data_IF_821187220525
#
_entry.id   IF_821187220525
#
_cell.length_a   1.000
_cell.length_b   1.000
_cell.length_c   1.000
_cell.angle_alpha   90.00
_cell.angle_beta   90.00
_cell.angle_gamma   90.00
#
_symmetry.space_group_name_H-M   'P 1'
#
loop_
_entity.id
_entity.type
_entity.pdbx_description
1 polymer ?
#
# COMPACT_ATOMS: atom_id res chain seq x y z
N UNK A 1 1.21 82.60 -5.45
CA UNK A 1 2.43 83.02 -6.35
C UNK A 1 3.33 82.03 -5.98
N UNK A 2 3.85 81.12 -7.18
CA UNK A 2 5.20 81.20 -7.13
C UNK A 2 5.99 80.14 -6.36
N UNK A 3 6.29 79.29 -6.63
CA UNK A 3 7.29 78.94 -8.22
C UNK A 3 7.06 77.37 -8.14
N UNK A 4 6.66 77.02 -9.22
CA UNK A 4 7.07 75.35 -10.01
C UNK A 4 8.80 75.56 -10.09
N UNK A 5 8.90 73.67 -10.51
CA UNK A 5 9.67 73.47 -11.44
C UNK A 5 10.55 72.75 -10.28
N UNK A 6 10.79 70.77 -10.68
CA UNK A 6 11.00 69.85 -11.76
C UNK A 6 12.79 70.24 -11.80
N UNK A 7 13.25 68.87 -11.28
CA UNK A 7 14.15 67.81 -11.90
C UNK A 7 14.02 66.60 -11.41
N UNK A 8 14.35 65.54 -12.23
CA UNK A 8 14.82 64.67 -12.82
C UNK A 8 15.32 63.49 -12.24
N UNK A 9 15.35 61.65 -12.55
CA UNK A 9 14.93 61.44 -13.02
C UNK A 9 15.18 60.21 -12.62
N UNK A 10 14.06 58.96 -12.59
CA UNK A 10 14.48 57.62 -12.96
C UNK A 10 14.85 57.25 -11.13
N UNK A 11 13.40 56.32 -10.61
CA UNK A 11 13.92 55.03 -9.89
C UNK A 11 13.13 54.15 -10.58
N UNK A 12 13.21 52.70 -10.80
CA UNK A 12 12.06 51.88 -11.73
C UNK A 12 11.00 51.42 -10.97
N UNK A 13 10.02 50.94 -11.81
CA UNK A 13 9.36 49.70 -11.97
C UNK A 13 9.00 49.23 -10.93
N UNK A 14 8.19 49.40 -9.77
CA UNK A 14 8.43 48.22 -8.92
C UNK A 14 7.40 47.08 -8.99
N UNK A 15 7.30 46.47 -9.83
CA UNK A 15 6.06 45.82 -10.48
C UNK A 15 6.68 44.12 -9.95
N UNK A 16 6.61 43.53 -8.92
CA UNK A 16 7.22 42.22 -8.69
C UNK A 16 7.21 42.17 -7.08
N UNK A 17 6.08 41.11 -6.71
CA UNK A 17 6.10 40.04 -6.50
C UNK A 17 4.79 39.59 -5.33
N UNK A 18 3.77 38.81 -5.94
CA UNK A 18 2.81 38.21 -5.78
C UNK A 18 3.32 36.91 -4.85
N UNK A 19 3.35 37.67 -3.44
CA UNK A 19 3.49 36.44 -2.26
C UNK A 19 2.59 36.11 -2.08
N UNK A 20 2.21 35.16 -3.28
CA UNK A 20 1.04 33.95 -2.68
C UNK A 20 2.17 32.72 -1.89
N UNK A 21 1.87 32.57 -0.97
CA UNK A 21 2.41 31.43 -0.13
C UNK A 21 1.52 30.29 -0.64
N UNK A 22 1.84 29.19 -1.72
CA UNK A 22 1.14 28.45 -2.97
C UNK A 22 2.14 27.30 -1.55
N UNK A 23 1.43 26.76 -1.18
CA UNK A 23 2.07 25.28 -0.56
C UNK A 23 2.80 24.61 -1.21
N UNK A 24 4.01 24.39 -0.87
CA UNK A 24 4.93 23.47 -0.98
C UNK A 24 4.42 22.09 -0.79
N UNK A 25 3.74 21.63 -1.63
CA UNK A 25 3.18 20.25 -1.90
C UNK A 25 4.74 19.72 -2.24
N UNK A 26 5.75 19.89 -1.71
CA UNK A 26 6.34 18.92 -2.81
C UNK A 26 6.03 18.24 -2.96
N UNK A 27 6.10 17.53 -4.44
CA UNK A 27 6.06 16.60 -5.00
C UNK A 27 6.51 15.64 -4.60
N UNK A 28 5.66 15.06 -3.70
CA UNK A 28 5.93 13.43 -2.85
C UNK A 28 5.74 12.67 -4.19
N UNK A 29 7.07 12.70 -4.29
CA UNK A 29 7.40 11.08 -5.52
C UNK A 29 7.80 9.96 -4.74
N UNK A 30 6.56 9.63 -4.72
CA UNK A 30 6.74 8.08 -3.63
C UNK A 30 6.94 6.93 -4.66
N UNK A 31 8.63 7.02 -4.63
CA UNK A 31 9.49 5.56 -4.99
C UNK A 31 8.91 4.95 -4.73
N UNK A 32 9.29 3.41 -5.50
CA UNK A 32 9.74 2.14 -5.58
C UNK A 32 9.83 1.61 -3.62
N UNK A 33 10.83 2.18 -2.82
CA UNK A 33 11.07 2.44 -2.09
C UNK A 33 10.09 2.35 -0.61
N UNK A 34 9.49 3.62 -1.29
CA UNK A 34 8.40 3.81 -0.09
C UNK A 34 7.33 2.94 -0.19
N UNK A 35 6.83 2.46 -1.67
CA UNK A 35 6.02 1.33 -0.81
C UNK A 35 7.00 0.30 -0.17
N UNK A 36 7.73 -0.05 -0.83
CA UNK A 36 7.90 -1.64 0.07
C UNK A 36 8.07 -1.23 1.64
N UNK A 37 8.35 0.03 1.88
CA UNK A 37 8.50 0.59 3.28
C UNK A 37 7.38 0.20 3.79
N UNK A 38 6.49 1.09 3.30
CA UNK A 38 4.82 0.96 3.74
C UNK A 38 4.09 -0.57 4.04
N UNK A 39 4.19 -0.86 2.69
CA UNK A 39 4.14 -2.50 2.91
C UNK A 39 4.63 -3.51 3.58
N UNK A 40 6.20 -3.19 4.25
CA UNK A 40 7.23 -3.95 5.89
C UNK A 40 6.33 -3.38 6.55
N UNK A 41 6.12 -1.86 6.83
CA UNK A 41 4.77 -1.83 8.00
C UNK A 41 3.82 -1.99 8.15
N UNK A 42 2.52 -2.00 7.08
CA UNK A 42 1.51 -2.68 7.64
C UNK A 42 1.99 -4.29 7.02
N UNK A 43 2.80 -5.09 7.02
CA UNK A 43 3.19 -6.69 7.28
C UNK A 43 3.63 -6.82 9.21
N UNK A 44 4.63 -5.80 9.31
CA UNK A 44 5.02 -6.46 10.49
C UNK A 44 3.56 -6.01 11.74
N UNK A 45 2.85 -5.00 11.48
CA UNK A 45 1.66 -4.38 12.08
C UNK A 45 0.74 -5.44 12.17
N UNK A 46 0.50 -5.72 10.97
CA UNK A 46 -0.96 -6.63 11.00
C UNK A 46 -0.32 -7.77 11.72
N UNK A 47 0.87 -8.47 11.27
CA UNK A 47 1.06 -9.84 11.84
C UNK A 47 1.59 -9.57 13.00
N UNK A 48 2.11 -8.51 13.73
CA UNK A 48 2.28 -8.08 15.10
C UNK A 48 0.96 -7.84 15.65
N UNK A 49 0.07 -7.67 15.39
CA UNK A 49 -1.05 -7.82 15.85
C UNK A 49 -1.54 -6.26 16.72
N UNK A 50 -0.68 -5.03 16.16
CA UNK A 50 -0.24 -3.71 16.29
C UNK A 50 -1.12 -2.83 15.46
N UNK A 51 -0.69 -1.72 16.15
CA UNK A 51 -2.03 -0.33 15.22
C UNK A 51 -3.00 -0.09 15.61
N UNK A 52 -3.62 0.71 14.60
CA UNK A 52 -5.19 1.58 14.76
C UNK A 52 -6.24 0.52 14.91
N UNK A 53 -6.63 -0.39 16.52
CA UNK A 53 -7.35 -1.17 16.56
C UNK A 53 -7.00 -2.27 16.63
N UNK A 54 -5.67 -2.20 16.81
CA UNK A 54 -5.43 -3.99 17.28
C UNK A 54 -5.54 -4.35 18.64
N UNK A 55 -5.10 -5.65 19.16
CA UNK A 55 -5.00 -5.65 20.40
C UNK A 55 -3.87 -5.42 21.14
N UNK A 56 -2.72 -5.33 20.88
CA UNK A 56 -1.28 -5.12 21.04
C UNK A 56 -0.47 -4.19 20.75
N UNK A 57 0.07 -3.80 21.23
CA UNK A 57 1.27 -2.80 21.27
C UNK A 57 2.55 -3.14 20.94
N UNK A 58 3.44 -2.52 20.76
CA UNK A 58 4.76 -3.51 20.79
C UNK A 58 5.64 -2.43 22.35
N UNK A 59 6.24 -3.21 23.04
CA UNK A 59 7.03 -2.28 23.80
C UNK A 59 8.77 -2.45 23.05
N UNK A 60 8.66 -1.60 22.91
CA UNK A 60 10.67 -1.56 22.33
C UNK A 60 11.49 -1.99 23.49
N UNK A 61 12.57 -2.16 23.13
CA UNK A 61 12.48 -2.22 21.39
C UNK A 61 12.98 -3.43 21.10
N UNK A 62 12.07 -3.93 19.67
CA UNK A 62 11.98 -5.04 19.04
C UNK A 62 13.52 -5.18 18.34
N UNK A 63 13.47 -6.56 17.94
CA UNK A 63 13.93 -7.02 16.57
C UNK A 63 13.30 -7.19 15.32
N UNK A 64 13.82 -7.01 14.04
CA UNK A 64 13.42 -7.63 12.82
C UNK A 64 14.43 -8.21 12.16
N UNK A 65 14.06 -9.16 10.97
CA UNK A 65 14.95 -10.10 10.59
C UNK A 65 14.71 -9.43 8.71
N UNK A 66 15.31 -9.28 8.23
CA UNK A 66 15.05 -8.83 6.55
C UNK A 66 15.36 -10.31 6.42
N UNK A 67 15.47 -10.30 4.31
CA UNK A 67 15.30 -11.13 3.41
C UNK A 67 16.78 -11.99 3.38
N UNK A 68 17.81 -10.94 3.33
CA UNK A 68 19.23 -11.19 3.69
C UNK A 68 19.83 -11.72 4.81
N UNK A 69 18.69 -11.84 5.71
CA UNK A 69 19.03 -12.67 6.88
C UNK A 69 19.75 -12.07 7.78
N UNK A 70 19.86 -10.65 7.72
CA UNK A 70 20.58 -9.57 8.60
C UNK A 70 19.29 -9.00 9.56
N UNK A 71 19.37 -8.86 10.82
CA UNK A 71 18.58 -8.27 11.63
C UNK A 71 18.86 -7.01 12.13
N UNK A 72 17.80 -6.20 12.77
CA UNK A 72 17.88 -4.56 12.93
C UNK A 72 17.18 -4.37 14.24
N UNK A 73 17.77 -3.75 15.01
CA UNK A 73 16.91 -3.26 16.51
C UNK A 73 16.13 -2.16 16.14
N UNK A 74 14.54 -1.95 16.30
CA UNK A 74 14.17 -0.76 16.32
C UNK A 74 13.73 -0.11 17.57
N UNK A 75 13.46 1.24 17.68
CA UNK A 75 13.27 1.40 19.13
C UNK A 75 12.18 2.35 19.02
N UNK A 76 11.62 2.30 18.04
CA UNK A 76 10.24 3.46 17.77
C UNK A 76 9.75 2.96 16.55
N UNK A 77 8.20 3.15 16.14
CA UNK A 77 7.71 3.31 15.25
C UNK A 77 8.44 3.93 13.94
N UNK A 78 8.37 5.03 14.11
CA UNK A 78 9.20 6.02 12.86
C UNK A 78 10.68 5.15 13.03
N UNK A 79 11.03 4.74 13.51
CA UNK A 79 12.90 4.18 13.51
C UNK A 79 12.77 2.75 12.77
N UNK A 80 11.59 2.06 13.28
CA UNK A 80 11.54 0.95 12.03
C UNK A 80 10.80 1.63 10.20
N UNK A 81 10.52 2.22 10.68
CA UNK A 81 10.54 2.96 9.17
C UNK A 81 11.67 3.41 8.37
N UNK A 82 12.04 4.09 8.83
CA UNK A 82 13.20 4.71 8.37
C UNK A 82 14.68 3.29 8.42
N UNK A 83 14.62 2.65 9.47
CA UNK A 83 15.65 1.24 9.36
C UNK A 83 14.94 0.41 8.26
N UNK A 84 13.66 -0.05 8.17
CA UNK A 84 13.60 -0.71 6.96
C UNK A 84 13.50 0.41 5.55
N UNK A 85 13.49 1.29 4.93
CA UNK A 85 13.51 2.58 4.17
C UNK A 85 15.19 2.02 3.95
N UNK A 86 16.03 2.48 3.91
CA UNK A 86 17.37 2.85 4.37
C UNK A 86 17.79 0.85 3.93
N UNK A 87 17.33 -0.03 4.48
CA UNK A 87 17.62 -0.91 4.23
C UNK A 87 17.18 -1.68 2.69
N UNK A 88 16.41 -0.87 2.28
CA UNK A 88 15.85 -1.35 0.88
C UNK A 88 16.35 -0.65 -0.21
N UNK A 89 16.65 0.34 0.01
CA UNK A 89 17.79 1.65 -0.58
C UNK A 89 19.03 0.93 -1.12
N UNK A 90 19.29 0.04 0.14
CA UNK A 90 20.70 -0.70 -0.20
C UNK A 90 20.37 -2.25 -0.93
N UNK A 91 19.02 -2.36 -0.84
CA UNK A 91 18.67 -3.87 -1.25
C UNK A 91 17.81 -3.41 -2.85
N UNK A 92 18.04 -2.99 -3.19
CA UNK A 92 17.10 -2.79 -4.76
C UNK A 92 16.38 -4.12 -5.19
N UNK A 93 17.42 -5.21 -4.96
CA UNK A 93 16.48 -6.39 -5.63
C UNK A 93 15.52 -6.76 -4.53
N UNK A 94 15.51 -7.26 -3.32
CA UNK A 94 14.68 -7.30 -2.12
C UNK A 94 13.88 -7.41 -2.80
N UNK A 95 12.66 -8.24 -2.66
CA UNK A 95 11.03 -8.52 -2.69
C UNK A 95 10.48 -8.25 -1.48
N UNK A 96 11.30 -9.65 -0.85
CA UNK A 96 10.55 -9.90 0.94
C UNK A 96 10.43 -9.10 1.48
N UNK A 97 9.92 -9.07 2.47
CA UNK A 97 9.02 -8.19 3.41
C UNK A 97 9.84 -8.75 4.67
N UNK A 98 10.18 -7.76 5.79
CA UNK A 98 10.87 -8.30 7.08
C UNK A 98 9.79 -8.94 8.45
N UNK A 99 10.30 -9.89 8.45
CA UNK A 99 9.75 -10.64 9.53
C UNK A 99 9.74 -10.29 11.42
N UNK A 100 9.06 -10.35 12.38
CA UNK A 100 9.30 -10.08 13.17
C UNK A 100 10.66 -11.75 14.18
N UNK A 101 11.09 -10.50 15.46
CA UNK A 101 12.01 -11.80 15.44
C UNK A 101 11.98 -11.82 17.00
N UNK A 102 11.84 -13.37 17.76
CA UNK A 102 11.46 -13.20 18.71
C UNK A 102 12.88 -13.68 19.69
N UNK A 103 12.55 -13.58 21.04
CA UNK A 103 11.46 -12.78 21.84
C UNK A 103 11.23 -11.39 21.86
N UNK A 104 10.06 -10.70 22.34
CA UNK A 104 9.52 -10.06 21.92
C UNK A 104 8.54 -9.70 22.93
N UNK A 105 8.39 -8.05 23.44
CA UNK A 105 7.06 -7.79 24.56
C UNK A 105 5.88 -7.43 23.75
N UNK A 106 4.77 -7.62 24.52
CA UNK A 106 3.76 -6.79 23.62
C UNK A 106 2.79 -6.35 25.02
N UNK A 107 1.93 -5.14 24.68
CA UNK A 107 1.48 -4.58 25.71
C UNK A 107 0.21 -4.64 25.45
N UNK A 108 -0.74 -5.53 26.18
CA UNK A 108 -2.54 -5.52 25.90
C UNK A 108 -3.41 -3.92 26.39
N UNK A 109 -4.28 -3.78 25.27
CA UNK A 109 -5.06 -2.88 25.89
C UNK A 109 -5.35 -2.62 27.38
N UNK A 110 -5.39 -3.95 28.45
CA UNK A 110 -5.46 -3.48 29.72
C UNK A 110 -4.51 -3.33 30.28
N UNK A 111 -3.11 -2.78 29.68
CA UNK A 111 -2.17 -2.59 30.55
C UNK A 111 -0.90 -3.30 30.90
N UNK A 112 -1.50 -5.12 30.51
CA UNK A 112 -0.64 -5.78 30.78
C UNK A 112 0.57 -6.06 29.60
N UNK A 113 1.79 -6.55 30.44
CA UNK A 113 2.74 -6.75 29.34
C UNK A 113 2.75 -8.16 29.84
N UNK A 114 3.01 -8.54 28.28
CA UNK A 114 3.40 -10.12 28.19
C UNK A 114 4.68 -10.54 27.04
N UNK A 115 5.91 -11.21 27.78
CA UNK A 115 6.86 -11.52 26.82
C UNK A 115 6.25 -12.85 26.23
N UNK A 116 6.67 -13.00 24.92
CA UNK A 116 6.07 -13.74 23.94
C UNK A 116 7.63 -14.48 23.36
N UNK A 117 8.09 -15.91 23.90
CA UNK A 117 9.40 -16.40 23.30
C UNK A 117 9.51 -16.80 22.12
N UNK A 118 8.10 -17.64 21.08
CA UNK A 118 7.94 -17.93 20.10
C UNK A 118 6.63 -17.32 19.11
N UNK A 119 6.96 -17.58 17.80
CA UNK A 119 5.95 -17.13 17.08
C UNK A 119 4.57 -18.18 17.21
N UNK A 120 4.73 -19.17 17.62
CA UNK A 120 3.42 -19.99 17.87
C UNK A 120 3.00 -19.30 18.96
N UNK A 121 3.94 -19.04 19.84
CA UNK A 121 3.35 -18.45 21.41
C UNK A 121 2.57 -17.18 20.59
N UNK A 122 3.28 -16.35 20.12
CA UNK A 122 2.54 -15.50 19.31
C UNK A 122 1.65 -15.00 18.64
N UNK A 123 1.27 -16.54 18.02
CA UNK A 123 0.14 -16.68 17.42
C UNK A 123 -1.51 -17.05 17.99
N UNK A 124 -1.06 -18.32 19.30
CA UNK A 124 -1.88 -18.19 19.86
C UNK A 124 -2.42 -16.93 21.09
N UNK A 125 -1.12 -16.06 21.66
CA UNK A 125 -2.22 -14.94 21.99
C UNK A 125 -2.44 -13.70 20.88
N UNK A 126 -2.30 -13.95 19.78
CA UNK A 126 -2.99 -12.80 18.62
C UNK A 126 -4.51 -13.58 18.68
N UNK A 127 -4.92 -15.13 18.50
CA UNK A 127 -5.96 -16.17 18.51
C UNK A 127 -7.01 -15.58 19.66
N UNK A 128 -6.34 -15.37 20.54
CA UNK A 128 -7.35 -14.67 21.71
C UNK A 128 -7.96 -13.05 21.69
N UNK A 129 -7.32 -12.08 20.67
CA UNK A 129 -7.84 -10.60 20.16
C UNK A 129 -9.38 -10.84 19.83
N UNK A 130 -10.44 -10.27 20.05
CA UNK A 130 -11.38 -10.01 19.90
C UNK A 130 -11.72 -9.47 18.14
N UNK A 131 -11.83 -10.14 17.41
CA UNK A 131 -12.34 -9.84 15.85
C UNK A 131 -12.92 -8.34 15.77
N UNK A 132 -11.78 -7.67 14.79
CA UNK A 132 -12.13 -6.66 14.83
C UNK A 132 -13.37 -5.96 14.19
N UNK A 133 -14.16 -5.67 15.37
CA UNK A 133 -15.31 -5.03 15.29
C UNK A 133 -15.51 -3.59 14.43
N UNK A 134 -14.87 -3.52 13.10
CA UNK A 134 -14.63 -2.62 12.29
C UNK A 134 -15.96 -2.40 11.12
N UNK A 135 -16.88 -1.60 11.08
CA UNK A 135 -17.28 -1.69 9.78
C UNK A 135 -16.17 -1.69 8.17
N UNK A 136 -15.53 -2.16 8.06
CA UNK A 136 -14.50 -2.33 7.32
C UNK A 136 -15.37 -3.45 5.90
N UNK A 137 -15.25 -2.84 4.80
CA UNK A 137 -16.10 -3.80 3.61
C UNK A 137 -14.94 -5.05 3.34
N UNK A 138 -14.63 -5.44 4.38
CA UNK A 138 -14.01 -6.99 4.68
C UNK A 138 -15.62 -7.90 4.44
N UNK A 139 -16.41 -8.67 3.63
CA UNK A 139 -17.04 -9.62 3.70
C UNK A 139 -16.62 -10.98 4.51
N UNK A 140 -17.42 -11.23 5.75
CA UNK A 140 -17.12 -12.42 6.47
C UNK A 140 -16.36 -13.47 5.26
N UNK A 141 -14.96 -13.61 6.00
CA UNK A 141 -14.44 -14.63 5.87
C UNK A 141 -14.47 -15.35 6.95
N UNK A 142 -14.63 -16.71 7.23
CA UNK A 142 -14.82 -17.67 8.11
C UNK A 142 -13.19 -17.76 8.32
N UNK A 143 -12.84 -18.46 9.38
CA UNK A 143 -11.56 -18.86 8.94
C UNK A 143 -11.50 -20.28 8.16
N UNK A 144 -10.85 -20.23 7.42
CA UNK A 144 -10.86 -21.33 6.61
C UNK A 144 -11.88 -20.54 5.01
N UNK A 145 -12.31 -19.63 4.95
CA UNK A 145 -12.69 -18.85 3.80
C UNK A 145 -11.99 -18.18 3.05
N UNK A 146 -10.65 -18.66 2.70
CA UNK A 146 -9.80 -17.61 1.58
C UNK A 146 -10.51 -17.96 0.75
N UNK A 147 -11.08 -16.32 0.31
CA UNK A 147 -11.47 -16.43 -1.28
C UNK A 147 -10.88 -17.20 -2.13
N UNK A 148 -11.02 -18.47 -2.26
CA UNK A 148 -9.93 -19.22 -3.45
C UNK A 148 -9.92 -18.46 -4.63
N UNK A 149 -9.17 -18.00 -5.32
CA UNK A 149 -9.00 -17.25 -6.55
C UNK A 149 -9.56 -18.98 -7.13
N UNK A 150 -10.20 -19.62 -7.67
CA UNK A 150 -10.55 -20.29 -8.62
C UNK A 150 -10.03 -20.40 -9.91
N UNK A 151 -9.51 -19.04 -10.21
CA UNK A 151 -9.06 -18.48 -11.70
C UNK A 151 -7.58 -17.46 -11.14
N UNK A 152 -6.84 -17.42 -11.97
CA UNK A 152 -6.00 -16.10 -12.37
C UNK A 152 -6.08 -15.92 -13.87
N UNK A 153 -5.90 -14.46 -14.26
CA UNK A 153 -5.84 -13.87 -15.00
C UNK A 153 -4.35 -14.51 -16.03
N UNK A 154 -4.84 -15.20 -17.29
CA UNK A 154 -3.82 -15.49 -18.16
C UNK A 154 -3.32 -14.34 -19.01
N UNK A 155 -1.77 -13.67 -19.01
CA UNK A 155 -1.73 -12.27 -19.18
C UNK A 155 -1.17 -12.84 -20.71
N UNK A 156 -1.16 -12.08 -21.73
CA UNK A 156 -1.08 -10.34 -21.53
C UNK A 156 -3.03 -10.28 -21.50
N UNK A 157 -3.30 -8.97 -20.92
CA UNK A 157 -4.62 -8.36 -20.52
C UNK A 157 -5.00 -7.06 -21.26
N UNK A 158 -5.75 -6.62 -21.88
CA UNK A 158 -5.94 -4.98 -22.58
C UNK A 158 -7.10 -4.45 -21.22
N UNK A 159 -6.27 -3.06 -21.26
CA UNK A 159 -7.29 -2.18 -20.22
C UNK A 159 -7.65 -1.08 -20.79
N UNK A 160 -8.89 -0.71 -20.96
CA UNK A 160 -9.10 0.54 -21.27
C UNK A 160 -9.38 1.50 -20.78
N UNK A 161 -8.68 2.77 -20.46
CA UNK A 161 -8.79 3.82 -19.65
C UNK A 161 -10.09 4.68 -19.91
N UNK A 162 -10.48 5.85 -18.75
CA UNK A 162 -11.90 6.75 -19.06
C UNK A 162 -11.63 7.35 -20.03
N UNK A 163 -10.61 7.52 -20.46
CA UNK A 163 -9.99 8.54 -21.80
C UNK A 163 -10.45 8.02 -23.18
N UNK A 164 -10.63 6.20 -23.18
CA UNK A 164 -10.74 5.46 -23.78
C UNK A 164 -9.38 5.22 -25.03
N UNK A 165 -8.47 5.38 -23.92
CA UNK A 165 -6.73 4.74 -24.23
C UNK A 165 -6.80 3.22 -23.95
N UNK A 166 -6.52 2.35 -25.20
CA UNK A 166 -6.07 0.92 -24.67
C UNK A 166 -4.66 0.91 -24.14
N UNK A 167 -4.44 -0.08 -23.26
CA UNK A 167 -2.87 -0.74 -22.63
C UNK A 167 -3.07 -1.92 -22.53
N UNK A 168 -1.89 -2.67 -22.82
CA UNK A 168 -1.64 -3.84 -23.14
C UNK A 168 -1.30 -3.86 -21.56
N UNK A 169 -0.97 -5.01 -20.27
CA UNK A 169 -0.76 -5.67 -19.29
C UNK A 169 0.00 -6.70 -19.81
N UNK A 170 1.50 -6.56 -19.65
CA UNK A 170 2.20 -8.08 -20.01
C UNK A 170 2.21 -9.07 -18.93
N UNK A 171 1.75 -8.77 -17.55
CA UNK A 171 1.82 -9.38 -16.73
C UNK A 171 0.89 -8.88 -15.80
N UNK A 172 0.61 -9.58 -14.35
CA UNK A 172 -0.15 -8.94 -12.96
C UNK A 172 0.78 -7.06 -12.53
N UNK A 173 2.19 -7.17 -12.86
CA UNK A 173 2.63 -6.25 -11.56
C UNK A 173 2.38 -4.81 -13.11
N UNK A 174 2.68 -4.96 -14.10
CA UNK A 174 2.64 -4.40 -15.49
C UNK A 174 0.60 -3.76 -15.19
N UNK A 175 -0.28 -4.42 -15.26
CA UNK A 175 -1.42 -4.17 -14.76
C UNK A 175 -1.79 -3.49 -13.78
N UNK A 176 -1.08 -3.41 -12.51
CA UNK A 176 -1.29 -3.03 -11.14
C UNK A 176 -0.70 -1.65 -11.80
N UNK A 177 0.36 -0.99 -11.95
CA UNK A 177 0.97 -0.57 -12.59
C UNK A 177 0.09 0.40 -13.46
N UNK A 178 -0.33 0.18 -14.53
CA UNK A 178 -1.09 1.24 -14.97
C UNK A 178 -2.36 1.61 -14.38
N UNK A 179 -2.92 0.61 -13.94
CA UNK A 179 -4.20 1.01 -12.69
C UNK A 179 -4.32 2.40 -11.75
N UNK A 180 -2.72 2.08 -11.15
CA UNK A 180 -1.92 3.10 -10.23
C UNK A 180 -1.79 4.09 -10.57
N UNK A 181 -1.02 4.26 -11.87
CA UNK A 181 -0.63 5.26 -12.06
C UNK A 181 -1.97 6.11 -12.72
N UNK A 182 -3.00 5.26 -13.71
CA UNK A 182 -4.09 6.27 -13.95
C UNK A 182 -5.02 7.03 -12.49
N UNK A 183 -5.03 6.36 -11.85
CA UNK A 183 -5.60 6.65 -10.16
C UNK A 183 -4.78 7.97 -9.54
N UNK A 184 -3.61 7.82 -9.79
CA UNK A 184 -2.65 8.93 -8.67
C UNK A 184 -2.98 9.97 -9.88
N UNK A 185 -3.10 10.06 -11.21
CA UNK A 185 -2.86 11.31 -12.41
C UNK A 185 -4.25 11.36 -12.15
N UNK A 186 -5.91 10.58 -11.44
CA UNK A 186 -6.83 11.01 -11.32
C UNK A 186 -7.43 10.52 -10.31
N UNK A 187 -7.39 11.39 -9.16
CA UNK A 187 -7.27 11.37 -7.84
C UNK A 187 -8.97 11.51 -7.38
N UNK A 188 -9.55 12.56 -7.92
CA UNK A 188 -11.26 12.74 -8.23
C UNK A 188 -11.84 12.47 -9.61
N UNK A 189 -11.36 11.48 -10.01
CA UNK A 189 -12.16 10.69 -10.76
C UNK A 189 -13.00 9.67 -10.27
N UNK A 190 -14.29 9.31 -10.64
CA UNK A 190 -15.08 8.11 -10.02
C UNK A 190 -15.31 7.44 -11.13
N UNK A 191 -14.74 7.35 -12.45
CA UNK A 191 -14.69 6.44 -13.39
C UNK A 191 -13.83 5.07 -13.23
N UNK A 192 -13.32 3.90 -13.40
CA UNK A 192 -12.37 3.46 -13.26
C UNK A 192 -12.02 3.05 -15.08
N UNK A 193 -11.10 2.95 -15.38
CA UNK A 193 -9.99 1.70 -16.05
C UNK A 193 -10.71 0.44 -16.44
N UNK A 194 -11.63 -0.57 -17.42
CA UNK A 194 -11.84 -1.92 -17.57
C UNK A 194 -11.05 -2.16 -18.11
N UNK A 195 -11.28 -3.82 -18.15
CA UNK A 195 -11.00 -4.96 -18.47
C UNK A 195 -11.42 -4.84 -20.02
N UNK A 196 -10.65 -5.27 -21.33
CA UNK A 196 -11.32 -5.16 -22.57
C UNK A 196 -11.46 -6.88 -22.69
N UNK A 197 -12.13 -7.17 -22.83
CA UNK A 197 -13.32 -8.77 -23.13
C UNK A 197 -13.04 -9.20 -24.88
N UNK A 198 -12.64 -9.80 -25.46
CA UNK A 198 -12.43 -11.21 -24.09
C UNK A 198 -11.31 -11.38 -23.39
N UNK A 199 -11.24 -11.56 -21.90
CA UNK A 199 -9.89 -12.20 -21.53
C UNK A 199 -9.47 -13.52 -21.47
N UNK A 200 -8.18 -13.88 -21.02
CA UNK A 200 -8.37 -15.48 -20.61
C UNK A 200 -8.01 -15.80 -19.31
N UNK A 201 -8.68 -17.10 -18.33
CA UNK A 201 -8.71 -17.36 -16.99
C UNK A 201 -7.71 -18.54 -17.07
N UNK A 202 -7.05 -18.64 -15.99
CA UNK A 202 -6.32 -20.07 -15.94
C UNK A 202 -7.51 -20.51 -14.38
N UNK A 203 -7.77 -21.39 -14.70
CA UNK A 203 -8.94 -22.31 -13.82
C UNK A 203 -7.52 -22.61 -12.56
N UNK A 204 -8.04 -23.56 -11.32
CA UNK A 204 -7.16 -24.01 -10.53
C UNK A 204 -6.91 -25.40 -11.25
N UNK A 205 -7.30 -26.06 -11.61
CA UNK A 205 -7.05 -26.75 -12.41
C UNK A 205 -6.06 -27.27 -13.69
N UNK A 206 -5.73 -25.66 -13.56
CA UNK A 206 -4.94 -25.55 -14.70
C UNK A 206 -5.36 -25.26 -16.48
N UNK A 207 -6.69 -25.08 -16.62
CA UNK A 207 -7.16 -25.31 -17.93
C UNK A 207 -7.36 -23.77 -17.93
N UNK A 208 -7.22 -23.38 -18.97
CA UNK A 208 -7.29 -21.79 -19.74
C UNK A 208 -9.15 -21.43 -20.35
N UNK A 209 -9.58 -20.64 -19.57
CA UNK A 209 -11.39 -20.37 -19.72
C UNK A 209 -11.05 -18.77 -20.42
N UNK A 210 -11.99 -18.69 -21.76
CA UNK A 210 -11.77 -17.34 -21.95
C UNK A 210 -13.47 -17.16 -22.20
N UNK A 211 -13.31 -15.59 -21.45
CA UNK A 211 -14.29 -15.23 -20.88
C UNK A 211 -14.45 -14.18 -21.99
N UNK A 212 -15.66 -13.83 -22.67
CA UNK A 212 -16.45 -13.21 -23.31
C UNK A 212 -16.73 -12.13 -22.81
N UNK A 213 -17.03 -11.50 -21.66
CA UNK A 213 -17.82 -10.60 -21.29
C UNK A 213 -17.76 -10.32 -19.85
N UNK A 214 -18.10 -8.98 -19.24
CA UNK A 214 -17.86 -8.78 -18.01
C UNK A 214 -18.62 -9.47 -17.12
N UNK A 215 -19.96 -9.78 -17.58
CA UNK A 215 -21.45 -10.70 -17.10
C UNK A 215 -20.60 -12.32 -16.71
N UNK A 216 -20.00 -12.82 -17.83
CA UNK A 216 -19.78 -13.77 -17.51
C UNK A 216 -18.46 -14.24 -16.58
N UNK A 217 -17.49 -12.85 -16.64
CA UNK A 217 -16.80 -12.99 -15.53
C UNK A 217 -17.04 -12.74 -14.30
N UNK A 218 -18.37 -12.45 -13.88
CA UNK A 218 -18.84 -12.27 -12.74
C UNK A 218 -19.78 -13.54 -12.19
N UNK A 219 -20.46 -13.64 -13.44
CA UNK A 219 -20.91 -15.21 -13.44
C UNK A 219 -19.41 -16.72 -12.80
N UNK A 220 -18.45 -16.40 -13.26
CA UNK A 220 -17.41 -17.46 -13.09
C UNK A 220 -17.29 -16.97 -11.71
N UNK A 221 -17.08 -15.52 -10.96
CA UNK A 221 -16.81 -15.68 -9.95
C UNK A 221 -17.51 -15.63 -8.52
N UNK A 222 -18.70 -15.91 -9.17
CA UNK A 222 -19.93 -16.28 -7.98
C UNK A 222 -20.32 -17.76 -7.92
N UNK A 223 -19.76 -18.36 -9.47
CA UNK A 223 -19.59 -19.97 -9.03
C UNK A 223 -18.73 -20.22 -7.86
N UNK A 224 -17.45 -19.71 -7.95
CA UNK A 224 -16.70 -19.80 -7.31
C UNK A 224 -16.67 -19.82 -5.79
N UNK A 225 -17.52 -19.22 -5.31
CA UNK A 225 -17.65 -18.68 -3.48
C UNK A 225 -19.05 -19.32 -3.09
N UNK A 226 -19.59 -20.59 -3.73
CA UNK A 226 -20.11 -21.37 -3.52
C UNK A 226 -19.55 -22.85 -3.53
#
# INVERSE_FOLDING_TARGET
>A
MIKLMKNFAGVAFILAMIGLASCDKSSLDVTSEDYFTLGAMDSLHRDGGCGRGSCFEFVYPISIKFADGTTAEVTSNENMRETIRTWKENNPSATERPTLVFPLEVLAKDGTVSSVASEEEFKTLLATCPPKRGKGHGRGHKPGDRGQNCFTLAFPVNVQLPDSTVVAAADRDALHTILHTWKKNNPTSRVRPTLVFPIKVTLTDGTEKTVASKEELTALKDSCGN
#
